data_IF_162772026909
#
_entry.id   IF_162772026909
#
_cell.length_a   1.000
_cell.length_b   1.000
_cell.length_c   1.000
_cell.angle_alpha   90.00
_cell.angle_beta   90.00
_cell.angle_gamma   90.00
#
_symmetry.space_group_name_H-M   'P 1'
#
loop_
_entity.id
_entity.type
_entity.pdbx_description
1 polymer ?
#
# COMPACT_ATOMS: atom_id res chain seq x y z
N UNK A 1 -31.64 -23.63 -21.25
CA UNK A 1 -31.23 -24.37 -19.80
C UNK A 1 -32.13 -23.96 -18.83
N UNK A 2 -32.48 -24.91 -18.60
CA UNK A 2 -33.85 -24.95 -17.21
C UNK A 2 -33.42 -25.37 -16.20
N UNK A 3 -34.59 -24.07 -15.32
CA UNK A 3 -33.90 -24.05 -13.36
C UNK A 3 -34.89 -24.68 -13.24
N UNK A 4 -34.63 -25.93 -12.32
CA UNK A 4 -35.29 -26.70 -11.61
C UNK A 4 -35.77 -25.78 -10.05
N UNK A 5 -37.66 -26.21 -9.89
CA UNK A 5 -37.85 -25.06 -9.06
C UNK A 5 -37.78 -25.63 -7.62
N UNK A 6 -36.70 -26.19 -6.77
CA UNK A 6 -36.68 -26.32 -5.56
C UNK A 6 -35.31 -26.13 -4.98
N UNK A 7 -34.42 -25.59 -6.05
CA UNK A 7 -32.78 -25.21 -5.14
C UNK A 7 -32.82 -23.76 -5.14
N UNK A 8 -33.29 -23.14 -4.14
CA UNK A 8 -33.05 -22.02 -3.23
C UNK A 8 -31.55 -21.58 -4.40
N UNK A 9 -31.33 -20.51 -4.98
CA UNK A 9 -29.94 -20.04 -5.20
C UNK A 9 -29.39 -19.53 -3.67
N UNK A 10 -28.31 -20.02 -3.35
CA UNK A 10 -27.47 -19.83 -1.88
C UNK A 10 -26.73 -18.22 -2.80
N UNK A 11 -27.18 -18.02 -1.23
CA UNK A 11 -26.40 -16.61 -1.29
C UNK A 11 -25.00 -17.27 -0.93
N UNK A 12 -24.56 -18.23 -1.50
CA UNK A 12 -22.99 -18.51 -1.45
C UNK A 12 -22.07 -18.18 -2.26
N UNK A 13 -22.64 -17.24 -3.01
CA UNK A 13 -21.62 -16.30 -4.20
C UNK A 13 -20.70 -16.09 -4.19
N UNK A 14 -20.02 -15.74 -2.77
CA UNK A 14 -18.44 -14.97 -2.70
C UNK A 14 -18.22 -16.05 -1.03
N UNK A 15 -17.39 -17.28 -1.51
CA UNK A 15 -16.41 -17.81 -0.74
C UNK A 15 -15.64 -16.58 0.17
N UNK A 16 -16.37 -16.52 1.62
CA UNK A 16 -15.97 -15.13 2.57
C UNK A 16 -14.62 -15.15 2.36
N UNK A 17 -14.05 -14.18 2.89
CA UNK A 17 -12.71 -13.53 3.70
C UNK A 17 -11.63 -13.93 3.10
N UNK A 18 -11.06 -14.90 1.93
CA UNK A 18 -9.64 -15.28 1.05
C UNK A 18 -9.49 -15.69 0.33
N UNK A 19 -10.65 -16.38 -0.21
CA UNK A 19 -10.87 -17.63 -1.75
C UNK A 19 -10.35 -16.57 -2.78
N UNK A 20 -10.71 -15.52 -2.71
CA UNK A 20 -10.01 -14.35 -3.80
C UNK A 20 -9.00 -14.15 -4.17
N UNK A 21 -8.08 -14.61 -3.15
CA UNK A 21 -6.59 -14.49 -3.13
C UNK A 21 -5.67 -15.68 -3.19
N UNK A 22 -5.59 -16.40 -4.27
CA UNK A 22 -4.40 -17.02 -4.85
C UNK A 22 -3.27 -16.71 -4.55
N UNK A 23 -1.95 -17.37 -5.45
CA UNK A 23 -0.94 -17.07 -5.33
C UNK A 23 -0.65 -16.23 -6.79
N UNK A 24 -1.44 -16.53 -7.53
CA UNK A 24 -1.94 -15.73 -9.14
C UNK A 24 -1.87 -13.74 -8.88
N UNK A 25 -3.30 -13.81 -7.98
CA UNK A 25 -3.44 -12.93 -7.91
C UNK A 25 -2.79 -11.89 -6.68
N UNK A 26 -2.53 -12.39 -6.02
CA UNK A 26 -1.52 -11.96 -5.14
C UNK A 26 -0.05 -11.38 -5.97
N UNK A 27 0.94 -12.09 -6.59
CA UNK A 27 1.78 -11.67 -7.57
C UNK A 27 0.93 -10.68 -8.26
N UNK A 28 -0.29 -10.30 -8.73
CA UNK A 28 -0.68 -9.51 -9.60
C UNK A 28 -1.05 -7.85 -8.95
N UNK A 29 -1.11 -8.38 -7.64
CA UNK A 29 -1.32 -7.37 -6.58
C UNK A 29 0.20 -6.33 -6.47
N UNK A 30 1.30 -7.47 -6.10
CA UNK A 30 3.05 -6.81 -6.22
C UNK A 30 2.91 -6.08 -7.62
N UNK A 31 2.89 -6.72 -8.46
CA UNK A 31 3.11 -5.95 -9.80
C UNK A 31 2.19 -4.39 -10.24
N UNK A 32 1.16 -4.67 -9.76
CA UNK A 32 0.43 -2.96 -9.68
C UNK A 32 0.83 -2.57 -9.12
N UNK A 33 1.14 -2.64 -7.61
CA UNK A 33 1.57 -1.37 -6.69
C UNK A 33 3.19 -1.01 -7.03
N UNK A 34 3.63 -1.96 -7.39
CA UNK A 34 5.24 -1.72 -7.97
C UNK A 34 5.26 -0.97 -9.92
N UNK A 35 4.19 -1.09 -10.11
CA UNK A 35 4.03 -0.48 -11.60
C UNK A 35 3.33 1.32 -11.30
N UNK A 36 2.89 1.67 -10.21
CA UNK A 36 2.09 2.47 -10.05
C UNK A 36 3.59 3.70 -8.73
N UNK A 37 4.12 3.04 -8.25
CA UNK A 37 5.29 4.20 -7.58
C UNK A 37 6.76 3.74 -8.90
N UNK A 38 6.58 2.62 -9.48
CA UNK A 38 8.04 3.07 -10.36
C UNK A 38 7.97 3.40 -11.42
N UNK A 39 6.50 3.90 -12.04
CA UNK A 39 6.17 4.13 -13.14
C UNK A 39 6.44 3.63 -14.55
N UNK A 40 6.50 1.86 -14.39
CA UNK A 40 6.80 0.93 -15.29
C UNK A 40 6.33 -0.34 -15.20
N UNK A 41 5.56 -0.88 -15.81
CA UNK A 41 5.19 -2.06 -15.86
C UNK A 41 6.19 -3.35 -15.40
N UNK A 42 5.87 -4.51 -15.27
CA UNK A 42 6.58 -5.57 -15.41
C UNK A 42 7.47 -5.62 -16.50
N UNK A 43 7.32 -5.46 -18.08
CA UNK A 43 8.36 -5.61 -19.37
C UNK A 43 8.41 -4.24 -19.46
N UNK A 44 8.75 -3.57 -18.01
CA UNK A 44 9.65 -1.82 -18.59
C UNK A 44 8.88 -0.86 -19.54
N UNK A 45 7.42 -1.08 -19.98
CA UNK A 45 6.47 -0.23 -20.21
C UNK A 45 6.23 0.83 -19.79
N UNK A 46 6.93 2.41 -19.95
CA UNK A 46 6.27 3.12 -19.48
C UNK A 46 4.77 3.71 -19.00
N UNK A 47 4.30 3.71 -17.65
CA UNK A 47 3.19 4.08 -17.33
C UNK A 47 2.97 5.57 -17.43
N UNK A 48 1.59 6.01 -17.60
CA UNK A 48 1.16 7.70 -17.67
C UNK A 48 0.73 7.91 -15.95
N UNK A 49 0.07 7.18 -15.32
CA UNK A 49 -0.65 7.15 -14.35
C UNK A 49 0.43 6.91 -13.22
N UNK A 50 1.24 7.24 -13.13
CA UNK A 50 2.77 6.96 -11.87
C UNK A 50 2.00 8.21 -10.52
N UNK A 51 2.27 7.18 -9.67
CA UNK A 51 2.62 8.21 -8.56
C UNK A 51 3.04 9.58 -8.14
N UNK A 52 2.83 10.98 -7.84
CA UNK A 52 4.24 11.96 -7.71
C UNK A 52 4.38 11.64 -6.20
N UNK A 53 5.29 10.89 -5.37
CA UNK A 53 5.36 10.61 -3.80
C UNK A 53 5.07 12.15 -3.31
N UNK A 54 5.84 12.97 -3.43
CA UNK A 54 6.19 14.43 -3.10
C UNK A 54 4.63 14.72 -2.69
N UNK A 55 4.24 15.25 -4.26
CA UNK A 55 2.57 15.63 -4.37
C UNK A 55 1.46 15.19 -3.89
N UNK A 56 1.66 13.59 -3.59
CA UNK A 56 0.71 12.95 -2.45
C UNK A 56 1.12 12.86 -0.86
N UNK A 57 2.29 12.86 -0.59
CA UNK A 57 2.18 13.50 0.83
C UNK A 57 2.07 14.30 0.93
N UNK A 58 2.33 15.36 0.72
CA UNK A 58 1.85 16.44 0.91
C UNK A 58 0.02 17.26 0.51
N UNK A 59 -0.23 15.81 0.52
CA UNK A 59 -2.06 15.93 0.69
C UNK A 59 -2.62 15.91 2.01
N UNK A 60 -1.58 15.41 3.04
CA UNK A 60 -1.27 15.05 4.20
C UNK A 60 -1.02 16.41 5.03
N UNK A 61 -1.58 17.02 5.97
CA UNK A 61 -0.96 18.24 7.27
C UNK A 61 -0.07 17.47 7.97
N UNK A 62 -0.22 16.70 8.62
CA UNK A 62 1.32 15.54 8.87
C UNK A 62 2.23 15.63 7.94
N UNK A 63 2.50 15.62 7.19
CA UNK A 63 3.48 15.37 6.08
C UNK A 63 4.85 15.76 6.60
N UNK A 64 5.13 16.88 7.52
CA UNK A 64 6.37 17.29 8.03
C UNK A 64 7.34 16.91 9.22
N UNK A 65 5.80 15.67 10.11
CA UNK A 65 6.18 14.99 10.90
C UNK A 65 6.27 13.45 10.75
N UNK A 66 7.14 12.92 10.62
CA UNK A 66 7.55 11.53 10.04
C UNK A 66 6.89 10.54 10.74
N UNK A 67 6.50 10.37 12.06
CA UNK A 67 5.67 9.87 13.04
C UNK A 67 4.41 9.89 12.85
N UNK A 68 3.49 10.85 12.86
CA UNK A 68 2.31 11.63 13.06
C UNK A 68 1.92 11.19 11.08
N UNK A 69 2.53 11.17 10.17
CA UNK A 69 2.42 10.76 9.06
C UNK A 69 1.93 9.24 8.85
N UNK A 70 3.16 8.69 9.25
CA UNK A 70 3.24 6.90 9.25
C UNK A 70 1.98 6.79 9.75
N UNK A 71 1.42 6.87 10.76
CA UNK A 71 0.40 6.47 11.92
C UNK A 71 -0.99 7.13 10.99
N UNK A 72 -0.96 8.28 10.52
CA UNK A 72 -1.98 8.70 9.74
C UNK A 72 -2.42 7.63 8.53
N UNK A 73 -1.03 7.60 7.90
CA UNK A 73 -1.32 6.53 6.36
C UNK A 73 -1.45 5.12 7.18
N UNK A 74 -0.86 4.75 8.00
CA UNK A 74 -1.26 3.28 8.39
C UNK A 74 -2.94 3.81 8.92
N UNK A 75 -3.67 4.35 9.26
CA UNK A 75 -5.12 4.42 9.62
C UNK A 75 -5.63 4.85 8.40
N UNK A 76 -5.09 5.29 7.37
CA UNK A 76 -6.37 5.00 6.21
C UNK A 76 -5.49 4.01 5.06
N UNK A 77 -4.90 3.51 4.95
CA UNK A 77 -4.24 2.30 4.33
C UNK A 77 -4.82 1.19 4.56
N UNK A 78 -4.75 0.52 6.02
CA UNK A 78 -4.70 -0.57 6.76
C UNK A 78 -6.71 -0.77 7.34
N UNK A 79 -6.90 -1.44 7.75
CA UNK A 79 -8.39 -2.26 8.15
C UNK A 79 -7.77 -2.47 10.20
N UNK A 80 -6.85 -2.97 10.18
CA UNK A 80 -6.35 -3.12 11.31
C UNK A 80 -5.20 -2.66 11.61
N UNK A 81 -5.05 -2.37 13.41
CA UNK A 81 -4.32 -1.72 13.98
C UNK A 81 -2.68 -2.91 13.71
N UNK A 82 -1.25 -2.42 12.78
CA UNK A 82 -0.48 -2.80 13.17
C UNK A 82 0.24 -2.69 14.53
N UNK A 83 1.39 -3.47 14.76
CA UNK A 83 2.01 -4.00 15.68
C UNK A 83 3.30 -2.85 15.60
N UNK A 84 3.46 -2.49 17.05
CA UNK A 84 4.66 -1.09 17.00
C UNK A 84 5.88 -2.02 16.35
N UNK A 85 6.43 -2.80 16.05
CA UNK A 85 7.41 -3.23 15.84
C UNK A 85 7.35 -3.18 14.11
N UNK A 86 5.99 -3.18 13.44
CA UNK A 86 6.09 -3.07 11.60
C UNK A 86 6.01 -1.62 11.98
N UNK A 87 5.08 -1.10 12.73
CA UNK A 87 5.10 0.65 12.95
C UNK A 87 6.47 1.33 12.83
N UNK A 88 6.93 0.87 13.16
CA UNK A 88 8.64 1.42 13.42
C UNK A 88 9.51 0.80 12.03
N UNK A 89 9.24 -0.35 11.80
CA UNK A 89 9.65 -0.58 10.45
C UNK A 89 9.81 0.15 9.05
N UNK A 90 8.47 0.21 9.71
CA UNK A 90 7.99 1.35 8.26
C UNK A 90 7.94 2.60 7.91
N UNK A 91 8.62 3.51 9.84
CA UNK A 91 8.97 4.60 9.98
C UNK A 91 10.64 4.42 10.22
N UNK A 92 10.99 3.96 10.15
CA UNK A 92 12.68 3.44 10.01
C UNK A 92 12.47 3.37 8.09
N UNK A 93 12.09 2.60 7.59
CA UNK A 93 12.29 2.75 5.93
C UNK A 93 11.72 4.30 5.55
N UNK A 94 10.82 4.72 6.13
CA UNK A 94 10.66 6.60 5.57
C UNK A 94 11.86 7.35 5.92
N UNK A 95 12.53 7.11 7.20
CA UNK A 95 13.43 7.63 7.88
C UNK A 95 14.86 7.58 6.71
N UNK A 96 15.22 6.20 6.42
CA UNK A 96 16.40 5.80 5.43
C UNK A 96 17.62 6.03 5.78
N UNK A 97 17.67 6.45 7.40
CA UNK A 97 18.75 6.57 8.04
C UNK A 97 19.13 8.23 8.70
N UNK A 98 17.66 8.89 8.07
CA UNK A 98 17.67 10.30 9.28
C UNK A 98 17.23 9.65 10.51
N UNK A 99 17.44 10.99 10.76
CA UNK A 99 16.40 11.15 12.41
C UNK A 99 15.10 11.75 11.90
N UNK A 100 14.09 11.72 12.97
CA UNK A 100 12.52 11.96 12.87
C UNK A 100 12.71 13.64 12.85
N UNK A 101 13.93 14.19 13.71
CA UNK A 101 13.35 15.97 13.57
C UNK A 101 14.29 16.03 12.15
N UNK A 102 14.78 15.56 11.65
CA UNK A 102 15.67 16.08 10.44
C UNK A 102 14.24 15.30 8.98
N UNK A 103 13.65 14.89 9.33
CA UNK A 103 12.78 14.51 8.08
C UNK A 103 11.79 15.95 7.77
N UNK A 104 11.81 16.08 6.23
CA UNK A 104 10.62 17.13 5.74
C UNK A 104 10.73 16.61 4.31
N UNK A 105 9.20 16.89 3.43
CA UNK A 105 9.53 16.64 2.17
C UNK A 105 10.18 17.24 1.11
N UNK A 106 10.48 18.44 1.57
CA UNK A 106 11.20 19.76 0.54
C UNK A 106 12.66 19.11 0.86
N UNK A 107 13.07 17.88 1.49
CA UNK A 107 14.79 17.47 1.86
C UNK A 107 15.16 16.76 0.34
N UNK A 108 16.11 16.56 0.20
CA UNK A 108 16.70 15.83 -1.18
C UNK A 108 17.07 14.33 -0.25
N UNK A 109 16.61 13.66 -1.65
CA UNK A 109 15.60 11.95 -1.61
C UNK A 109 14.33 11.77 -1.13
N UNK A 110 13.84 13.08 -0.10
CA UNK A 110 12.45 12.60 -0.17
C UNK A 110 11.74 11.58 -0.89
N UNK A 111 11.37 12.24 -2.09
CA UNK A 111 10.93 11.40 -3.30
C UNK A 111 11.05 9.75 -2.87
N UNK A 112 12.08 9.47 -2.86
CA UNK A 112 12.77 8.09 -3.15
C UNK A 112 12.23 7.59 -1.41
N UNK A 113 12.15 8.03 -0.42
CA UNK A 113 12.05 8.03 0.63
C UNK A 113 10.80 7.66 1.00
N UNK A 114 10.01 8.61 0.37
CA UNK A 114 8.37 7.85 0.43
C UNK A 114 7.72 6.92 -0.32
N UNK A 115 9.04 6.79 -1.74
CA UNK A 115 8.57 5.72 -2.62
C UNK A 115 8.42 4.32 -1.85
N UNK A 116 9.85 4.38 -1.18
CA UNK A 116 10.35 3.18 -0.25
C UNK A 116 9.27 2.90 0.92
N UNK A 117 9.12 3.80 1.23
CA UNK A 117 7.95 3.34 2.72
C UNK A 117 6.53 2.95 2.18
N UNK A 118 5.68 4.03 0.78
CA UNK A 118 4.51 2.68 0.61
C UNK A 118 4.83 1.75 -0.53
N UNK A 119 6.10 1.61 -0.76
CA UNK A 119 6.43 0.14 -1.08
C UNK A 119 6.02 -0.83 -0.11
N UNK A 120 6.99 -0.55 0.92
CA UNK A 120 6.90 -1.28 2.41
C UNK A 120 5.42 -1.61 2.80
N UNK A 121 4.72 -0.72 2.87
CA UNK A 121 3.42 -0.35 3.40
C UNK A 121 2.57 -1.83 2.62
N UNK A 122 2.68 -1.21 1.30
CA UNK A 122 1.82 -2.00 -0.11
C UNK A 122 2.47 -3.60 0.05
N UNK A 123 3.47 -4.12 0.37
CA UNK A 123 4.10 -5.19 0.58
C UNK A 123 3.53 -6.27 1.87
N UNK A 124 3.07 -5.54 2.97
CA UNK A 124 2.72 -5.95 4.18
C UNK A 124 1.43 -7.03 3.82
N UNK A 125 1.59 -8.03 4.57
CA UNK A 125 0.56 -8.76 4.38
C UNK A 125 -1.06 -7.87 5.00
N UNK A 126 -0.73 -7.59 5.66
CA UNK A 126 -2.07 -6.49 6.36
C UNK A 126 -2.72 -5.66 5.31
N UNK A 127 -2.05 -4.97 4.43
CA UNK A 127 -2.43 -4.38 3.11
C UNK A 127 -2.87 -5.35 1.94
N UNK A 128 -2.20 -6.37 2.38
CA UNK A 128 -2.72 -7.80 0.63
C UNK A 128 -4.25 -8.43 1.32
N UNK A 129 -4.11 -8.76 2.85
CA UNK A 129 -5.27 -9.26 3.40
C UNK A 129 -6.58 -8.04 3.40
N UNK A 130 -6.45 -6.45 3.28
CA UNK A 130 -7.57 -5.87 3.48
C UNK A 130 -8.10 -6.35 1.90
#
# INVERSE_FOLDING_TARGET
MQMQMFQPPNVAGWAGQREWISSTTFSYRGGFTDSLLSGKRYNGVAVTSKLVPIAYARTFSTSEKAIEFVDEIIGLALRFPLSDTRRKFLLDTLLDGTIAANWNTYTANSDARVNKFLKALMRLPEYQLC
#
